data_IF_454494727905
#
_entry.id   IF_454494727905
#
_cell.length_a   1.000
_cell.length_b   1.000
_cell.length_c   1.000
_cell.angle_alpha   90.00
_cell.angle_beta   90.00
_cell.angle_gamma   90.00
#
_symmetry.space_group_name_H-M   'P 1'
#
loop_
_entity.id
_entity.type
_entity.pdbx_description
1 polymer ?
#
# COMPACT_ATOMS: atom_id res chain seq x y z
N UNK A 1 16.05 -12.84 29.02
CA UNK A 1 16.54 -14.34 27.65
C UNK A 1 15.67 -15.06 27.41
N UNK A 2 15.32 -14.70 26.60
CA UNK A 2 13.82 -15.02 25.69
C UNK A 2 13.95 -15.48 24.46
N UNK A 3 13.10 -17.04 24.57
CA UNK A 3 13.88 -17.92 23.63
C UNK A 3 13.24 -17.37 22.12
N UNK A 4 13.92 -17.05 21.02
CA UNK A 4 13.71 -16.69 20.02
C UNK A 4 13.60 -17.70 18.47
N UNK A 5 12.67 -18.52 18.85
CA UNK A 5 11.96 -19.82 17.89
C UNK A 5 11.08 -19.81 17.28
N UNK A 6 10.68 -18.41 16.78
CA UNK A 6 9.83 -18.32 15.88
C UNK A 6 10.02 -18.13 14.66
N UNK A 7 10.63 -18.90 13.46
CA UNK A 7 10.67 -19.14 12.54
C UNK A 7 10.19 -17.98 11.72
N UNK A 8 10.90 -16.74 11.81
CA UNK A 8 10.87 -15.74 10.94
C UNK A 8 10.67 -15.79 9.56
N UNK A 9 9.95 -16.11 8.86
CA UNK A 9 10.10 -16.57 7.45
C UNK A 9 10.07 -15.75 6.28
N UNK A 10 10.77 -15.20 5.86
CA UNK A 10 11.85 -14.15 4.87
C UNK A 10 11.30 -13.70 3.35
N UNK A 11 11.49 -13.14 2.83
CA UNK A 11 10.83 -12.77 1.47
C UNK A 11 11.22 -14.09 0.22
N UNK A 12 12.43 -14.25 0.11
CA UNK A 12 13.00 -15.26 -0.37
C UNK A 12 11.97 -16.67 -0.19
N UNK A 13 11.98 -16.85 1.54
CA UNK A 13 11.30 -18.11 1.52
C UNK A 13 10.30 -17.84 0.63
N UNK A 14 9.30 -17.17 1.46
CA UNK A 14 7.92 -17.22 0.91
C UNK A 14 7.41 -16.88 -0.70
N UNK A 15 8.43 -16.13 -1.13
CA UNK A 15 8.34 -16.16 -3.13
C UNK A 15 9.26 -17.73 -3.24
N UNK A 16 9.83 -18.32 -2.49
CA UNK A 16 10.38 -19.77 -3.07
C UNK A 16 9.38 -20.65 -2.65
N UNK A 17 8.85 -20.81 -1.83
CA UNK A 17 7.76 -21.46 -1.13
C UNK A 17 6.44 -21.42 -2.40
N UNK A 18 6.11 -20.41 -2.37
CA UNK A 18 5.12 -20.05 -3.75
C UNK A 18 5.49 -20.49 -4.82
N UNK A 19 6.58 -20.18 -5.42
CA UNK A 19 7.39 -20.65 -6.51
C UNK A 19 7.60 -22.25 -6.99
N UNK A 20 8.29 -22.34 -5.28
CA UNK A 20 8.14 -24.04 -5.50
C UNK A 20 6.54 -24.88 -5.84
N UNK A 21 5.84 -24.33 -5.39
CA UNK A 21 4.42 -24.98 -5.22
C UNK A 21 3.46 -25.02 -6.95
N UNK A 22 4.35 -23.81 -7.05
CA UNK A 22 4.12 -23.35 -8.98
C UNK A 22 5.07 -24.63 -9.73
N UNK A 23 6.35 -24.92 -9.31
CA UNK A 23 7.01 -25.34 -10.58
C UNK A 23 7.09 -26.92 -9.65
N UNK A 24 6.54 -27.52 -8.49
CA UNK A 24 6.49 -28.90 -8.42
C UNK A 24 4.92 -29.53 -9.22
N UNK A 25 4.77 -28.77 -9.94
CA UNK A 25 3.52 -29.22 -11.08
C UNK A 25 4.15 -29.77 -12.59
N UNK A 26 5.30 -28.99 -12.89
CA UNK A 26 6.13 -28.78 -14.16
C UNK A 26 7.47 -29.71 -14.42
N UNK A 27 7.04 -31.04 -13.38
CA UNK A 27 8.71 -32.16 -13.60
C UNK A 27 7.51 -33.54 -13.79
N UNK A 28 6.68 -34.03 -14.09
CA UNK A 28 6.14 -35.18 -13.71
C UNK A 28 5.49 -35.24 -15.23
N UNK A 29 6.13 -35.85 -16.09
CA UNK A 29 5.93 -36.32 -17.78
C UNK A 29 3.94 -36.91 -18.13
N UNK A 30 3.59 -36.00 -19.42
CA UNK A 30 2.81 -37.15 -20.15
C UNK A 30 1.71 -37.56 -19.33
N UNK A 31 0.80 -36.87 -19.24
CA UNK A 31 -0.14 -36.77 -18.98
C UNK A 31 -1.72 -36.61 -20.38
N UNK A 32 -2.83 -36.88 -20.86
CA UNK A 32 -3.67 -36.19 -21.79
C UNK A 32 -4.35 -35.67 -21.08
N UNK A 33 -5.26 -34.37 -21.41
CA UNK A 33 -6.24 -33.86 -21.34
C UNK A 33 -6.46 -33.89 -19.79
N UNK A 34 -6.85 -32.71 -19.12
CA UNK A 34 -8.12 -31.96 -18.18
C UNK A 34 -7.68 -32.38 -16.74
N UNK A 35 -6.22 -32.00 -16.45
CA UNK A 35 -6.52 -31.64 -14.65
C UNK A 35 -6.14 -29.59 -15.04
N UNK A 36 -7.71 -28.97 -15.81
CA UNK A 36 -8.05 -27.85 -14.89
C UNK A 36 -7.64 -28.07 -13.51
N UNK A 37 -6.70 -26.82 -13.05
CA UNK A 37 -6.83 -26.39 -11.91
C UNK A 37 -8.28 -25.77 -11.68
N UNK A 38 -9.17 -27.26 -11.21
CA UNK A 38 -10.68 -26.84 -10.23
C UNK A 38 -9.82 -25.94 -9.32
N UNK A 39 -9.62 -24.38 -9.97
CA UNK A 39 -9.95 -23.83 -8.51
C UNK A 39 -10.89 -23.77 -7.57
N UNK A 40 -10.59 -24.35 -6.27
CA UNK A 40 -12.27 -24.99 -5.53
C UNK A 40 -12.77 -23.38 -5.58
N UNK A 41 -13.74 -23.70 -5.98
CA UNK A 41 -15.08 -22.89 -6.43
C UNK A 41 -15.48 -22.82 -4.63
N UNK A 42 -14.25 -21.93 -3.94
CA UNK A 42 -14.46 -21.24 -2.67
C UNK A 42 -15.47 -19.96 -2.87
N UNK A 43 -16.26 -19.64 -1.95
CA UNK A 43 -16.18 -18.01 -2.36
C UNK A 43 -14.93 -17.21 -1.87
N UNK A 44 -14.40 -16.01 -3.07
CA UNK A 44 -13.83 -15.01 -3.20
C UNK A 44 -13.30 -15.03 -1.68
N UNK A 45 -12.25 -14.59 -1.26
CA UNK A 45 -11.76 -13.73 -0.12
C UNK A 45 -12.16 -11.93 0.31
N UNK A 46 -12.92 -11.57 0.77
CA UNK A 46 -12.78 -10.65 1.41
C UNK A 46 -11.74 -9.77 1.44
N UNK A 47 -10.79 -8.82 0.55
CA UNK A 47 -9.46 -7.80 1.17
C UNK A 47 -10.18 -6.90 1.66
N UNK A 48 -9.55 -7.18 2.91
CA UNK A 48 -9.42 -5.53 4.08
C UNK A 48 -7.57 -4.95 4.30
N UNK A 49 -7.77 -4.26 3.71
CA UNK A 49 -6.39 -3.47 3.57
C UNK A 49 -6.83 -2.32 4.83
N UNK A 50 -5.66 -2.34 6.24
CA UNK A 50 -5.47 -1.65 7.31
C UNK A 50 -4.44 -0.33 7.01
N UNK A 51 -4.17 0.39 6.78
CA UNK A 51 -3.34 1.36 6.37
C UNK A 51 -3.80 2.41 7.44
N UNK A 52 -2.17 2.89 8.10
CA UNK A 52 -1.98 3.80 9.31
C UNK A 52 -1.53 4.52 9.30
N UNK A 53 -1.55 5.67 9.72
CA UNK A 53 -1.14 6.77 9.47
C UNK A 53 0.14 7.13 10.66
N UNK A 54 1.34 7.34 10.02
CA UNK A 54 2.39 7.59 11.19
C UNK A 54 2.59 6.96 12.09
N UNK A 55 2.61 5.76 11.79
CA UNK A 55 2.98 4.47 13.06
C UNK A 55 4.03 3.90 12.58
N UNK A 56 5.53 4.04 13.50
CA UNK A 56 6.32 3.76 13.37
C UNK A 56 6.75 2.21 13.70
N UNK A 57 7.91 1.75 13.42
CA UNK A 57 7.61 0.26 13.28
C UNK A 57 8.31 -0.62 14.87
N UNK A 58 8.87 0.17 15.30
CA UNK A 58 8.49 -0.19 17.05
C UNK A 58 7.07 -0.07 17.82
N UNK A 59 6.22 1.00 17.54
CA UNK A 59 4.93 1.02 18.33
C UNK A 59 4.72 0.33 18.31
N UNK A 60 4.39 -0.86 18.06
CA UNK A 60 3.48 -1.79 18.51
C UNK A 60 3.98 -3.05 19.81
N UNK A 61 3.23 -3.60 20.36
CA UNK A 61 4.00 -4.39 21.35
C UNK A 61 4.83 -5.84 20.59
N UNK A 62 3.87 -6.24 19.80
CA UNK A 62 4.70 -7.74 18.76
C UNK A 62 5.90 -7.18 18.08
N UNK A 63 6.79 -5.56 18.38
CA UNK A 63 7.93 -5.45 17.76
C UNK A 63 8.89 -4.98 19.28
N UNK A 64 7.85 -4.99 20.15
CA UNK A 64 8.75 -4.79 21.29
C UNK A 64 8.44 -3.74 21.62
N UNK A 65 7.10 -2.70 21.00
CA UNK A 65 7.16 -1.62 22.06
C UNK A 65 6.87 -1.97 23.76
N UNK A 66 7.66 -1.04 25.05
CA UNK A 66 7.11 -1.32 26.04
C UNK A 66 6.03 -0.28 26.55
N UNK A 67 5.91 0.59 25.73
CA UNK A 67 4.71 1.86 26.57
C UNK A 67 3.24 1.64 25.54
N UNK A 68 3.33 0.77 24.71
CA UNK A 68 2.20 1.37 24.03
C UNK A 68 1.48 -0.04 24.00
N UNK A 69 -0.25 0.17 24.32
CA UNK A 69 -0.55 -1.40 24.40
C UNK A 69 -1.51 -1.41 23.06
N UNK A 70 -0.74 -2.70 22.48
CA UNK A 70 -1.89 -2.84 21.14
C UNK A 70 -2.31 -4.21 21.23
N UNK A 71 -3.21 -4.86 22.36
CA UNK A 71 -3.41 -6.29 22.41
C UNK A 71 -4.26 -7.11 21.11
N UNK A 72 -4.86 -5.67 20.18
CA UNK A 72 -5.61 -6.61 19.43
C UNK A 72 -4.72 -6.68 18.11
N UNK A 73 -3.52 -5.52 17.85
CA UNK A 73 -2.88 -5.81 16.81
C UNK A 73 -1.65 -7.11 17.14
N UNK A 74 -1.47 -7.14 18.47
CA UNK A 74 -0.62 -8.12 18.97
C UNK A 74 -1.64 -9.78 18.87
N UNK A 75 -2.61 -9.78 18.97
CA UNK A 75 -3.59 -11.06 18.58
C UNK A 75 -3.81 -11.00 17.21
N UNK A 76 -3.74 -9.86 15.80
CA UNK A 76 -3.84 -10.38 14.83
C UNK A 76 -2.28 -10.94 13.99
N UNK A 77 -1.24 -10.38 14.73
CA UNK A 77 -0.11 -10.95 14.28
C UNK A 77 0.53 -12.13 14.88
N UNK A 78 -0.08 -12.45 16.19
CA UNK A 78 0.00 -13.75 16.57
C UNK A 78 -0.57 -15.15 15.93
N UNK A 79 -1.90 -14.57 15.12
CA UNK A 79 -2.66 -15.47 14.51
C UNK A 79 -2.46 -15.84 12.77
N UNK A 80 -1.32 -14.86 12.36
CA UNK A 80 -1.17 -14.04 11.26
C UNK A 80 0.05 -14.28 10.52
N UNK A 81 1.03 -14.03 9.69
CA UNK A 81 2.19 -13.48 9.29
C UNK A 81 2.62 -12.33 9.50
N UNK A 82 3.74 -12.02 9.91
CA UNK A 82 4.32 -10.77 10.21
C UNK A 82 5.84 -10.36 9.44
N UNK A 83 6.13 -9.73 9.10
CA UNK A 83 7.06 -8.67 8.06
C UNK A 83 8.20 -8.30 8.88
N UNK A 84 9.19 -8.48 9.08
CA UNK A 84 10.07 -7.87 9.99
C UNK A 84 10.98 -6.33 8.90
N UNK A 85 10.68 -6.87 7.72
CA UNK A 85 11.15 -6.48 6.45
C UNK A 85 10.37 -5.66 5.57
N UNK A 86 9.56 -4.39 6.02
CA UNK A 86 8.16 -4.18 5.46
C UNK A 86 8.62 -2.65 5.31
N UNK A 87 8.86 -2.11 4.10
CA UNK A 87 9.03 -0.80 3.95
C UNK A 87 8.25 -0.26 3.13
N UNK A 88 7.60 1.32 3.34
CA UNK A 88 6.75 1.99 2.98
C UNK A 88 7.65 2.99 1.24
N UNK A 89 7.07 2.85 0.46
CA UNK A 89 7.56 3.23 -0.76
C UNK A 89 8.47 4.46 -0.59
N UNK A 90 7.83 5.35 0.22
CA UNK A 90 8.53 6.61 0.51
C UNK A 90 8.26 7.25 1.99
N UNK A 91 8.90 7.59 2.61
CA UNK A 91 8.68 8.33 3.84
C UNK A 91 8.20 9.74 4.23
N UNK A 92 6.95 9.33 3.40
CA UNK A 92 5.75 10.71 3.30
C UNK A 92 4.38 9.54 2.93
N UNK A 93 3.47 10.29 3.15
CA UNK A 93 1.77 9.67 2.91
C UNK A 93 1.34 9.60 1.77
N UNK A 94 1.16 11.14 1.12
CA UNK A 94 0.93 10.97 -0.42
C UNK A 94 1.31 9.91 -1.44
N UNK A 95 2.55 10.13 -1.37
CA UNK A 95 3.35 9.31 -2.50
C UNK A 95 3.37 7.64 -2.01
N UNK A 96 3.33 7.37 -0.73
CA UNK A 96 3.23 5.70 -0.08
C UNK A 96 1.35 5.45 -0.37
N UNK A 97 0.72 6.44 -0.40
CA UNK A 97 -0.82 6.03 -0.59
C UNK A 97 -1.01 5.51 -2.19
N UNK A 98 -0.47 6.63 -2.98
CA UNK A 98 -0.47 6.66 -4.42
C UNK A 98 0.52 4.92 -4.73
N UNK A 99 1.24 4.64 -4.20
CA UNK A 99 2.20 3.57 -4.42
C UNK A 99 1.10 2.40 -3.88
N UNK A 100 0.75 2.18 -3.09
CA UNK A 100 -0.46 1.16 -2.34
C UNK A 100 -1.32 0.93 -3.41
N UNK A 101 -1.90 1.96 -4.10
CA UNK A 101 -3.02 1.90 -4.87
C UNK A 101 -2.57 1.54 -6.33
N UNK A 102 -1.56 1.69 -6.68
CA UNK A 102 -1.02 1.57 -8.24
C UNK A 102 -0.44 0.57 -8.68
N UNK A 103 0.56 0.29 -7.24
CA UNK A 103 1.96 -0.65 -7.43
C UNK A 103 3.46 0.28 -7.79
N UNK A 104 2.79 1.40 -8.45
CA UNK A 104 4.04 2.05 -9.09
C UNK A 104 4.69 3.16 -8.41
N UNK A 105 6.25 2.63 -8.50
CA UNK A 105 7.54 3.59 -7.46
C UNK A 105 6.77 5.17 -7.79
N UNK A 106 6.38 6.21 -6.60
CA UNK A 106 6.39 7.20 -6.27
C UNK A 106 6.60 8.41 -7.70
N UNK A 107 8.37 7.49 -7.91
CA UNK A 107 9.11 8.41 -9.10
C UNK A 107 8.84 8.25 -10.25
N UNK A 108 7.71 6.88 -10.42
CA UNK A 108 7.08 6.89 -11.74
C UNK A 108 5.67 7.77 -11.88
N UNK A 109 5.12 8.20 -10.77
CA UNK A 109 3.81 8.71 -10.37
C UNK A 109 4.18 10.45 -10.72
N UNK A 110 5.28 10.39 -10.77
CA UNK A 110 6.23 12.13 -10.81
C UNK A 110 5.39 12.63 -8.94
N UNK A 111 4.69 11.83 -8.16
CA UNK A 111 4.07 12.06 -6.81
C UNK A 111 5.54 11.92 -5.63
N UNK A 112 6.28 12.79 -5.38
CA UNK A 112 6.80 12.55 -4.61
C UNK A 112 7.21 13.25 -3.15
N UNK A 113 6.56 14.41 -3.20
CA UNK A 113 6.07 14.85 -2.03
C UNK A 113 4.61 14.49 -1.07
N UNK A 114 3.97 14.71 -0.36
CA UNK A 114 3.09 14.74 0.81
C UNK A 114 2.40 16.28 -0.18
N UNK A 115 1.22 15.76 -0.06
CA UNK A 115 0.46 17.01 -0.83
C UNK A 115 -0.53 17.83 -0.08
N UNK A 116 0.10 19.42 0.23
CA UNK A 116 -0.16 19.86 1.18
C UNK A 116 -0.82 21.20 0.89
N UNK A 117 -1.53 22.07 0.93
CA UNK A 117 -1.99 23.81 0.53
C UNK A 117 -0.62 24.41 -0.19
N UNK A 118 0.28 23.82 0.43
CA UNK A 118 1.43 24.64 -0.52
C UNK A 118 1.96 23.99 -1.59
N UNK A 119 1.92 22.83 -1.83
CA UNK A 119 2.13 21.63 -2.59
C UNK A 119 1.73 22.39 -4.48
N UNK A 120 2.87 22.92 -4.95
CA UNK A 120 2.95 22.99 -6.41
C UNK A 120 3.27 22.24 -7.38
N UNK A 121 2.42 21.98 -8.66
CA UNK A 121 3.20 21.21 -9.51
C UNK A 121 4.14 21.79 -10.24
N UNK A 122 4.49 20.74 -10.88
CA UNK A 122 6.50 21.20 -11.54
C UNK A 122 6.09 22.04 -12.70
N UNK A 123 4.68 22.36 -13.20
CA UNK A 123 4.65 23.70 -14.25
C UNK A 123 4.30 25.33 -13.46
N UNK A 124 3.97 25.12 -11.78
CA UNK A 124 4.63 26.51 -11.81
C UNK A 124 5.64 26.99 -11.96
N UNK A 125 5.61 28.46 -12.63
CA UNK A 125 7.09 29.08 -12.41
C UNK A 125 7.18 29.44 -10.97
N UNK A 126 8.23 28.67 -10.49
CA UNK A 126 8.74 29.06 -8.83
C UNK A 126 9.62 30.18 -8.73
N UNK A 127 8.80 31.24 -8.93
CA UNK A 127 9.85 32.36 -8.87
C UNK A 127 10.13 33.11 -7.05
N UNK A 128 9.28 32.40 -6.69
CA UNK A 128 9.55 33.11 -5.12
C UNK A 128 9.65 31.96 -4.12
N UNK A 129 10.04 30.44 -3.74
CA UNK A 129 9.69 30.00 -2.55
C UNK A 129 11.02 29.56 -2.17
N UNK A 130 12.08 29.38 -2.81
CA UNK A 130 13.57 29.09 -2.26
C UNK A 130 13.90 30.12 -1.09
N UNK A 131 13.85 29.95 0.11
CA UNK A 131 14.46 30.38 1.26
C UNK A 131 16.00 30.69 1.14
N UNK A 132 17.04 31.71 0.90
CA UNK A 132 17.82 32.27 0.65
C UNK A 132 19.07 31.45 1.53
N UNK A 133 18.59 30.93 2.32
CA UNK A 133 19.39 30.03 2.71
C UNK A 133 19.32 28.67 2.56
N UNK A 134 18.83 27.75 1.43
CA UNK A 134 18.31 26.81 0.86
C UNK A 134 20.13 26.26 0.20
N UNK A 135 20.29 24.58 0.78
CA UNK A 135 21.74 24.41 -0.47
C UNK A 135 20.75 24.58 -1.91
N UNK A 136 19.20 23.55 -1.86
CA UNK A 136 18.88 23.17 -2.69
C UNK A 136 17.27 23.44 -3.17
N UNK A 137 17.23 23.45 -4.25
CA UNK A 137 15.60 23.61 -4.62
C UNK A 137 15.43 22.40 -4.57
N UNK A 138 13.76 22.70 -3.86
CA UNK A 138 13.01 21.32 -3.82
C UNK A 138 12.42 20.90 -5.22
N UNK A 139 12.42 19.67 -5.86
CA UNK A 139 11.71 19.30 -7.07
C UNK A 139 10.00 19.67 -7.09
N UNK A 140 9.71 19.80 -8.07
CA UNK A 140 8.30 19.46 -8.25
C UNK A 140 7.47 18.21 -7.92
N UNK A 141 6.16 18.15 -7.29
CA UNK A 141 5.94 16.95 -7.13
C UNK A 141 4.16 17.00 -8.00
N UNK A 142 3.75 15.79 -8.20
CA UNK A 142 2.02 15.56 -8.61
C UNK A 142 1.23 16.14 -7.33
N UNK A 143 0.46 17.34 -7.70
CA UNK A 143 -0.86 17.78 -6.80
C UNK A 143 -1.47 17.03 -6.33
N UNK A 144 -2.15 15.80 -7.39
CA UNK A 144 -2.72 14.65 -7.08
C UNK A 144 -2.28 13.15 -7.96
N UNK A 145 -3.36 11.76 -7.66
CA UNK A 145 -2.75 10.78 -8.16
C UNK A 145 -3.53 10.86 -9.73
N UNK A 146 -3.13 11.40 -10.70
CA UNK A 146 -3.51 11.15 -12.12
C UNK A 146 -5.16 10.20 -12.12
N UNK A 147 -5.96 10.58 -12.81
CA UNK A 147 -7.46 9.74 -12.91
C UNK A 147 -6.78 8.73 -13.84
N UNK A 148 -5.77 8.78 -14.86
CA UNK A 148 -5.51 7.88 -15.83
C UNK A 148 -4.59 6.81 -14.81
N UNK A 149 -4.55 6.80 -13.81
CA UNK A 149 -3.54 5.67 -13.10
C UNK A 149 -4.39 4.72 -12.87
N UNK A 150 -4.32 3.02 -12.95
CA UNK A 150 -5.03 2.48 -12.77
C UNK A 150 -5.06 1.84 -10.91
N UNK A 151 -6.00 1.37 -10.53
CA UNK A 151 -5.83 1.39 -9.01
C UNK A 151 -6.24 0.21 -8.67
N UNK A 152 -5.88 -0.66 -7.66
CA UNK A 152 -6.49 -1.91 -7.42
C UNK A 152 -7.94 -2.20 -7.21
N UNK A 153 -8.67 -0.87 -6.48
CA UNK A 153 -9.85 -0.43 -6.27
C UNK A 153 -10.58 -1.16 -7.56
N UNK A 154 -10.68 -0.76 -8.35
CA UNK A 154 -10.96 -0.59 -10.12
C UNK A 154 -10.72 -1.91 -10.76
N UNK A 155 -8.94 -2.49 -10.55
CA UNK A 155 -8.90 -3.93 -10.84
C UNK A 155 -9.79 -4.61 -10.10
N UNK A 156 -9.93 -4.42 -8.65
CA UNK A 156 -10.92 -5.59 -7.80
C UNK A 156 -12.44 -4.93 -8.51
N UNK A 157 -12.84 -3.75 -8.53
CA UNK A 157 -13.95 -3.87 -9.46
C UNK A 157 -14.60 -4.56 -10.52
N UNK A 158 -13.24 -4.75 -11.74
CA UNK A 158 -13.72 -5.29 -12.52
C UNK A 158 -13.52 -7.22 -12.38
N UNK A 159 -13.04 -7.83 -11.06
CA UNK A 159 -13.33 -8.54 -10.35
C UNK A 159 -14.62 -9.18 -10.08
N UNK A 160 -15.38 -8.01 -10.25
CA UNK A 160 -17.22 -8.21 -9.34
C UNK A 160 -16.16 -8.25 -7.84
N UNK A 161 -15.65 -7.66 -7.43
CA UNK A 161 -15.79 -6.68 -5.87
C UNK A 161 -16.93 -5.48 -5.64
N UNK A 162 -17.40 -5.35 -4.50
CA UNK A 162 -17.92 -4.10 -4.10
C UNK A 162 -16.62 -3.37 -3.03
N UNK A 163 -16.18 -2.01 -3.46
CA UNK A 163 -14.77 -1.65 -2.69
C UNK A 163 -15.65 -0.21 -2.08
N UNK A 164 -14.75 -0.45 -1.07
CA UNK A 164 -14.89 0.60 0.20
C UNK A 164 -13.65 1.33 0.02
N UNK A 165 -13.35 2.63 0.75
CA UNK A 165 -12.57 3.46 0.91
C UNK A 165 -12.98 4.03 2.33
N UNK A 166 -12.12 4.01 3.63
CA UNK A 166 -13.18 4.42 4.95
C UNK A 166 -11.37 5.66 5.29
N UNK A 167 -11.92 6.73 6.05
CA UNK A 167 -10.83 7.50 6.60
C UNK A 167 -9.92 8.30 5.52
N UNK A 168 -8.62 8.54 5.71
CA UNK A 168 -7.45 10.25 5.31
C UNK A 168 -7.58 9.11 3.56
N UNK A 169 -7.77 9.79 2.82
CA UNK A 169 -7.37 9.99 1.13
C UNK A 169 -6.08 10.58 0.29
N UNK A 170 -5.85 11.79 0.85
CA UNK A 170 -4.94 12.78 0.68
C UNK A 170 -3.82 12.30 -0.69
N UNK A 171 -4.70 11.87 -1.96
CA UNK A 171 -4.65 11.97 -3.16
C UNK A 171 -5.12 13.03 -4.20
N UNK A 172 -5.51 14.00 -3.57
CA UNK A 172 -5.86 15.23 -4.88
C UNK A 172 -6.89 15.66 -4.23
N UNK A 173 -7.53 16.73 -4.74
CA UNK A 173 -8.89 17.60 -4.50
C UNK A 173 -10.24 16.82 -4.67
N UNK A 174 -11.75 17.61 -4.76
CA UNK A 174 -12.91 16.86 -5.21
C UNK A 174 -12.62 16.33 -6.48
N UNK A 175 -11.94 16.81 -7.74
CA UNK A 175 -11.91 16.18 -8.96
C UNK A 175 -10.84 14.72 -8.95
N UNK A 176 -10.29 14.38 -7.86
CA UNK A 176 -9.75 13.23 -7.38
C UNK A 176 -9.83 12.54 -6.26
N UNK A 177 -11.15 12.19 -6.28
CA UNK A 177 -11.48 11.47 -5.13
C UNK A 177 -11.56 9.59 -4.89
N UNK A 178 -11.29 9.39 -4.14
CA UNK A 178 -11.66 7.21 -4.29
C UNK A 178 -12.90 7.34 -4.88
N UNK A 179 -13.99 7.85 -5.53
CA UNK A 179 -15.29 7.39 -6.03
C UNK A 179 -14.90 7.46 -7.63
N UNK A 180 -13.69 8.23 -8.01
CA UNK A 180 -12.98 8.98 -9.33
C UNK A 180 -12.29 7.58 -9.61
N UNK A 181 -11.58 6.54 -8.45
CA UNK A 181 -10.35 6.00 -8.92
C UNK A 181 -10.67 4.68 -8.18
N UNK A 182 -12.34 4.05 -8.68
CA UNK A 182 -12.58 3.01 -8.16
C UNK A 182 -13.44 1.81 -6.98
N UNK A 183 -13.44 3.40 -5.85
CA UNK A 183 -14.13 3.07 -4.90
C UNK A 183 -15.97 3.18 -4.83
N UNK A 184 -16.69 2.10 -4.56
CA UNK A 184 -17.92 2.46 -4.99
C UNK A 184 -18.66 3.12 -3.58
N UNK A 185 -17.90 2.43 -2.33
CA UNK A 185 -18.61 3.37 -0.99
C UNK A 185 -16.76 4.37 -0.65
N UNK A 186 -17.53 5.73 -0.22
CA UNK A 186 -16.29 7.00 0.60
C UNK A 186 -16.55 7.00 1.72
N UNK A 187 -16.27 7.53 3.05
CA UNK A 187 -16.16 7.35 4.07
C UNK A 187 -14.70 8.21 4.79
N UNK A 188 -15.24 9.59 4.92
CA UNK A 188 -14.04 10.54 5.16
C UNK A 188 -12.29 10.45 4.42
N UNK A 189 -12.71 9.94 2.73
CA UNK A 189 -12.52 10.22 1.91
C UNK A 189 -12.31 11.31 1.16
N UNK A 190 -11.30 12.59 1.72
CA UNK A 190 -11.63 13.99 1.40
C UNK A 190 -10.18 14.92 0.61
N UNK A 191 -10.36 15.71 1.10
CA UNK A 191 -8.87 16.91 0.81
C UNK A 191 -8.38 16.89 1.78
N UNK A 192 -9.09 17.30 2.74
CA UNK A 192 -8.41 17.33 4.30
C UNK A 192 -7.18 16.57 4.82
N UNK A 193 -5.93 17.07 5.06
CA UNK A 193 -4.70 15.90 5.10
C UNK A 193 -4.36 15.58 6.55
N UNK A 194 -5.60 15.78 7.28
CA UNK A 194 -6.05 15.12 8.62
C UNK A 194 -6.86 14.07 8.95
N UNK A 195 -6.51 13.06 10.08
CA UNK A 195 -7.51 12.20 10.41
C UNK A 195 -8.81 13.14 10.44
#
# INVERSE_FOLDING_TARGET
MTDRTKRVMDRREFLGAAGRSALAVGAAGLLPAGLGWAARAGKRPNIVLILIDDLGWADVGYQGSTFYKTPNIDRLAAGGMTFTDAYAACPLCSPTRASILTGKNPARLHLTKAITANTRSFRAEDKKTERPWWKLVAPGSATELPLGEVTIAERLRQAGYVTGFFGKWHLGKKAYRPEEQGFDVNVGGGFYPSP
#
